data_IF_063026856514
#
_entry.id   IF_063026856514
#
_cell.length_a   1.000
_cell.length_b   1.000
_cell.length_c   1.000
_cell.angle_alpha   90.00
_cell.angle_beta   90.00
_cell.angle_gamma   90.00
#
_symmetry.space_group_name_H-M   'P 1'
#
loop_
_entity.id
_entity.type
_entity.pdbx_description
1 polymer ?
#
# COMPACT_ATOMS: atom_id res chain seq x y z
N UNK A 1 -19.87 13.81 1.32
CA UNK A 1 -19.86 12.51 2.44
C UNK A 1 -19.00 11.81 1.48
N UNK A 2 -17.68 11.82 1.58
CA UNK A 2 -16.69 11.36 0.71
C UNK A 2 -16.65 10.18 1.78
N UNK A 3 -16.74 9.04 1.13
CA UNK A 3 -16.18 7.53 2.32
C UNK A 3 -14.72 6.91 1.37
N UNK A 4 -13.94 7.89 2.35
CA UNK A 4 -12.55 7.30 2.19
C UNK A 4 -12.34 6.04 2.97
N UNK A 5 -11.12 5.15 2.19
CA UNK A 5 -11.14 3.76 2.86
C UNK A 5 -9.72 3.74 3.81
N UNK A 6 -10.01 3.21 5.20
CA UNK A 6 -8.89 3.05 5.61
C UNK A 6 -7.62 3.06 4.83
N UNK A 7 -6.75 3.54 5.39
CA UNK A 7 -4.81 3.38 5.46
C UNK A 7 -4.64 1.25 5.53
N UNK A 8 -4.01 0.99 4.57
CA UNK A 8 -3.78 -0.35 4.64
C UNK A 8 -2.64 -0.33 5.21
N UNK A 9 -2.01 0.44 5.95
CA UNK A 9 -0.90 0.81 7.07
C UNK A 9 -0.34 -0.04 8.16
N UNK A 10 0.56 -0.90 8.07
CA UNK A 10 0.59 -2.11 9.19
C UNK A 10 1.44 -1.22 10.23
N UNK A 11 1.72 0.32 10.07
CA UNK A 11 3.00 0.30 10.82
C UNK A 11 4.62 0.50 10.42
N UNK A 12 4.68 -1.05 9.79
CA UNK A 12 5.89 -1.40 9.29
C UNK A 12 6.32 -0.92 8.28
N UNK A 13 7.05 0.36 8.54
CA UNK A 13 7.63 1.20 7.41
C UNK A 13 8.99 0.15 7.01
N UNK A 14 9.19 -0.52 6.32
CA UNK A 14 9.95 -1.74 5.71
C UNK A 14 10.06 -1.40 4.08
N UNK A 15 10.70 -1.09 3.41
CA UNK A 15 10.89 -1.22 1.82
C UNK A 15 11.75 -1.95 1.39
N UNK A 16 11.00 -2.33 0.44
CA UNK A 16 11.96 -3.65 -0.63
C UNK A 16 12.69 -2.96 -1.50
N UNK A 17 14.06 -3.23 -1.50
CA UNK A 17 14.92 -2.11 -1.97
C UNK A 17 14.75 -2.18 -3.09
N UNK A 18 14.87 -3.82 -4.16
CA UNK A 18 14.39 -4.51 -5.22
C UNK A 18 13.07 -3.93 -5.69
N UNK A 19 12.03 -4.11 -5.27
CA UNK A 19 11.11 -3.41 -5.81
C UNK A 19 10.56 -2.23 -5.23
N UNK A 20 10.70 -1.29 -4.84
CA UNK A 20 10.39 0.12 -4.34
C UNK A 20 8.86 -0.34 -3.40
N UNK A 21 8.89 -1.04 -3.36
CA UNK A 21 7.89 -1.14 -2.02
C UNK A 21 7.92 -1.81 -0.36
N UNK A 22 6.63 -1.22 -0.05
CA UNK A 22 6.64 -1.34 1.86
C UNK A 22 6.66 -3.00 1.28
N UNK A 23 7.64 -3.38 2.36
CA UNK A 23 6.96 -4.95 2.88
C UNK A 23 5.77 -5.17 3.50
N UNK A 24 5.70 -4.06 4.78
CA UNK A 24 4.39 -4.53 5.83
C UNK A 24 3.19 -3.94 5.34
N UNK A 25 2.81 -3.60 4.34
CA UNK A 25 1.94 -2.91 3.94
C UNK A 25 1.38 -3.19 1.86
N UNK A 26 2.66 -3.30 1.70
CA UNK A 26 2.42 -3.71 -0.16
C UNK A 26 2.65 -2.55 -0.57
N UNK A 27 2.56 -1.17 -0.30
CA UNK A 27 2.44 0.01 -1.01
C UNK A 27 3.51 0.34 -1.87
N UNK A 28 3.88 1.29 -2.89
CA UNK A 28 4.77 1.56 -3.56
C UNK A 28 5.24 3.01 -2.81
N UNK A 29 6.51 3.74 -2.83
CA UNK A 29 6.78 5.17 -2.14
C UNK A 29 6.17 5.59 -2.89
N UNK A 30 5.91 5.92 -4.56
CA UNK A 30 4.70 6.48 -4.72
C UNK A 30 3.47 6.96 -3.96
N UNK A 31 2.98 5.61 -3.95
CA UNK A 31 1.66 5.44 -3.17
C UNK A 31 1.63 5.54 -2.38
N UNK A 32 2.64 5.85 -1.60
CA UNK A 32 2.21 6.32 0.03
C UNK A 32 2.66 7.95 0.25
N UNK A 33 3.34 8.56 -1.06
CA UNK A 33 3.45 9.53 -1.00
C UNK A 33 2.78 10.61 -1.56
N UNK A 34 1.45 9.92 -2.21
CA UNK A 34 0.36 10.62 -3.05
C UNK A 34 -0.75 10.39 -1.95
N UNK A 35 -0.92 9.43 -1.00
CA UNK A 35 -1.87 8.83 -0.25
C UNK A 35 -2.97 10.14 0.31
N UNK A 36 -2.25 11.22 1.19
CA UNK A 36 -2.57 12.32 1.56
C UNK A 36 -3.41 13.37 0.84
N UNK A 37 -3.37 13.14 -0.58
CA UNK A 37 -3.81 14.10 -1.78
C UNK A 37 -4.81 13.25 -2.72
N UNK A 38 -4.38 12.03 -2.90
CA UNK A 38 -5.37 11.23 -3.13
C UNK A 38 -6.95 11.42 -2.85
N UNK A 39 -7.95 10.72 -3.86
CA UNK A 39 -9.33 10.98 -4.02
C UNK A 39 -9.96 9.58 -3.30
N UNK A 40 -10.96 9.70 -2.96
CA UNK A 40 -11.15 8.27 -2.42
C UNK A 40 -11.35 7.68 -3.15
N UNK A 41 -11.82 7.33 -4.77
CA UNK A 41 -11.58 6.51 -5.77
C UNK A 41 -10.20 5.89 -5.64
N UNK A 42 -9.17 7.24 -5.70
CA UNK A 42 -8.11 6.26 -6.32
C UNK A 42 -7.02 5.78 -4.85
N UNK A 43 -7.75 6.25 -3.64
CA UNK A 43 -6.89 5.55 -2.20
C UNK A 43 -7.78 4.00 -2.02
N UNK A 44 -9.01 3.92 -2.79
CA UNK A 44 -9.70 2.15 -3.04
C UNK A 44 -8.90 1.94 -3.97
N UNK A 45 -8.43 2.00 -5.09
CA UNK A 45 -7.74 1.69 -5.83
C UNK A 45 -6.18 1.17 -5.34
N UNK A 46 -5.22 2.30 -4.70
CA UNK A 46 -4.11 1.80 -3.68
C UNK A 46 -4.15 0.70 -2.54
N UNK A 47 -5.69 0.57 -1.66
CA UNK A 47 -5.76 -0.52 -1.19
C UNK A 47 -5.82 -1.54 -1.56
N UNK A 48 -6.84 -2.22 -3.21
CA UNK A 48 -6.73 -3.06 -3.56
C UNK A 48 -5.50 -3.65 -4.53
N UNK A 49 -5.03 -2.63 -5.13
CA UNK A 49 -3.61 -2.60 -5.65
C UNK A 49 -2.20 -3.73 -4.45
N UNK A 50 -2.28 -2.45 -3.40
CA UNK A 50 -1.54 -3.27 -2.29
C UNK A 50 -1.94 -4.60 -1.52
N UNK A 51 -3.02 -4.59 -1.39
CA UNK A 51 -3.42 -6.41 -1.28
C UNK A 51 -3.60 -7.30 -2.47
N UNK A 52 -3.60 -6.98 -3.76
CA UNK A 52 -3.05 -7.77 -4.26
C UNK A 52 -2.10 -8.04 -4.53
N UNK A 53 -1.13 -7.04 -3.98
CA UNK A 53 0.94 -6.86 -3.92
C UNK A 53 1.10 -8.45 -2.82
N UNK A 54 0.26 -8.26 -1.42
CA UNK A 54 0.69 -8.57 -0.66
C UNK A 54 0.08 -10.32 -0.84
N UNK A 55 -0.97 -10.40 -1.42
CA UNK A 55 -1.32 -12.39 -1.82
C UNK A 55 -0.12 -12.70 -2.85
N UNK A 56 0.13 -11.55 -3.59
CA UNK A 56 1.71 -12.54 -4.59
C UNK A 56 2.72 -12.54 -3.87
N UNK A 57 3.27 -11.60 -2.81
CA UNK A 57 4.20 -11.10 -2.02
C UNK A 57 3.97 -12.12 -0.75
N UNK A 58 3.13 -13.21 0.06
CA UNK A 58 2.98 -14.34 0.94
C UNK A 58 4.07 -15.17 1.11
N UNK A 59 4.70 -15.26 0.18
CA UNK A 59 6.06 -16.35 -0.13
C UNK A 59 7.46 -15.48 0.54
N UNK A 60 7.76 -14.39 0.86
CA UNK A 60 8.78 -14.05 2.06
C UNK A 60 8.90 -13.90 3.37
N UNK A 61 8.50 -15.19 4.06
CA UNK A 61 8.91 -15.37 5.58
C UNK A 61 10.93 -14.88 5.48
N UNK A 62 10.22 -13.75 6.29
CA UNK A 62 11.85 -13.42 7.16
C UNK A 62 12.44 -14.79 8.07
#
# INVERSE_FOLDING_TARGET
>A
MTFRPPSPCQQICTLDASSSVCTGCGRTIGEIAEWGRATASRQQEIVRRSSARMGSRASHPA
#
